data_IF_816258885215
#
_entry.id   IF_816258885215
#
_cell.length_a   1.000
_cell.length_b   1.000
_cell.length_c   1.000
_cell.angle_alpha   90.00
_cell.angle_beta   90.00
_cell.angle_gamma   90.00
#
_symmetry.space_group_name_H-M   'P 1'
#
loop_
_entity.id
_entity.type
_entity.pdbx_description
1 polymer ?
#
# COMPACT_ATOMS: atom_id res chain seq x y z
N UNK A 1 -25.71 7.77 16.79
CA UNK A 1 -25.61 8.14 15.01
C UNK A 1 -25.40 9.65 15.14
N UNK A 2 -24.43 9.49 14.01
CA UNK A 2 -24.06 10.70 13.59
C UNK A 2 -24.89 10.78 11.83
N UNK A 3 -25.17 11.98 11.26
CA UNK A 3 -25.69 12.11 10.14
C UNK A 3 -24.66 13.02 9.08
N UNK A 4 -24.95 12.46 8.24
CA UNK A 4 -24.10 13.36 6.67
C UNK A 4 -25.17 14.65 7.02
N UNK A 5 -23.97 16.06 7.21
CA UNK A 5 -24.93 17.20 6.56
C UNK A 5 -24.68 17.44 5.28
N UNK A 6 -24.62 16.88 4.18
CA UNK A 6 -25.27 17.33 3.03
C UNK A 6 -26.54 16.07 2.61
N UNK A 7 -26.35 15.13 2.36
CA UNK A 7 -27.93 14.07 2.07
C UNK A 7 -28.83 14.33 3.53
N UNK A 8 -28.31 14.50 4.60
CA UNK A 8 -29.15 13.62 5.83
C UNK A 8 -29.09 12.67 6.50
N UNK A 9 -28.51 11.26 5.86
CA UNK A 9 -28.54 10.10 6.18
C UNK A 9 -27.69 9.59 7.43
N UNK A 10 -28.23 8.67 7.42
CA UNK A 10 -27.18 8.22 9.31
C UNK A 10 -26.63 7.41 7.88
N UNK A 11 -24.73 7.18 8.77
CA UNK A 11 -24.42 6.67 8.64
C UNK A 11 -23.24 5.66 9.37
N UNK A 12 -22.11 4.97 9.42
CA UNK A 12 -21.40 4.89 10.67
C UNK A 12 -19.67 5.34 9.67
N UNK A 13 -19.93 5.36 8.07
CA UNK A 13 -18.57 6.38 7.13
C UNK A 13 -18.70 7.88 7.00
N UNK A 14 -19.21 8.36 7.95
CA UNK A 14 -18.56 9.30 7.78
C UNK A 14 -16.98 10.03 8.19
N UNK A 15 -16.74 11.28 7.29
CA UNK A 15 -15.83 11.74 7.38
C UNK A 15 -15.89 13.31 8.09
N UNK A 16 -15.05 13.22 9.64
CA UNK A 16 -14.97 14.12 10.10
C UNK A 16 -14.15 15.53 9.57
N UNK A 17 -15.04 16.97 8.99
CA UNK A 17 -14.15 17.81 8.75
C UNK A 17 -14.10 18.92 10.02
N UNK A 18 -12.45 18.98 10.13
CA UNK A 18 -12.23 19.85 11.14
C UNK A 18 -12.10 20.95 11.18
N UNK A 19 -12.26 22.13 10.09
CA UNK A 19 -11.52 23.15 9.14
C UNK A 19 -12.50 24.24 9.94
N UNK A 20 -13.24 23.88 10.39
CA UNK A 20 -14.48 25.29 11.08
C UNK A 20 -15.44 24.47 12.22
N UNK A 21 -15.08 23.40 12.78
CA UNK A 21 -15.98 22.70 13.86
C UNK A 21 -15.64 21.43 13.43
N UNK A 22 -16.48 20.57 14.34
CA UNK A 22 -16.19 19.06 13.84
C UNK A 22 -17.95 19.15 12.86
N UNK A 23 -18.12 18.56 12.10
CA UNK A 23 -19.16 18.06 10.84
C UNK A 23 -18.62 16.72 10.20
N UNK A 24 -20.01 15.82 10.18
CA UNK A 24 -19.36 14.69 9.50
C UNK A 24 -20.50 14.80 8.65
N UNK A 25 -19.48 14.24 7.42
CA UNK A 25 -19.89 13.93 5.84
C UNK A 25 -19.36 12.57 5.79
N UNK A 26 -20.27 12.26 4.75
CA UNK A 26 -19.60 11.17 3.52
C UNK A 26 -18.55 11.59 2.72
N UNK A 27 -17.58 10.59 2.74
CA UNK A 27 -16.43 10.93 1.62
C UNK A 27 -16.71 11.35 0.21
N UNK A 28 -18.09 10.48 -0.40
CA UNK A 28 -18.48 10.70 -1.27
C UNK A 28 -19.86 12.17 -1.59
N UNK A 29 -20.30 12.45 -0.77
CA UNK A 29 -20.95 13.85 -0.71
C UNK A 29 -19.44 14.89 -0.71
N UNK A 30 -18.98 14.63 0.37
CA UNK A 30 -17.80 15.59 0.27
C UNK A 30 -17.09 16.04 -0.93
N UNK A 31 -16.61 15.13 -1.97
CA UNK A 31 -15.58 15.15 -2.73
C UNK A 31 -16.66 15.38 -4.07
N UNK A 32 -18.31 15.56 -3.91
CA UNK A 32 -19.03 15.62 -4.95
C UNK A 32 -19.09 17.49 -4.85
N UNK A 33 -19.51 17.57 -3.66
CA UNK A 33 -19.43 19.26 -3.43
C UNK A 33 -18.17 19.82 -3.41
N UNK A 34 -16.72 19.32 -3.00
CA UNK A 34 -15.64 20.20 -3.78
C UNK A 34 -15.78 20.11 -5.40
N UNK A 35 -16.38 19.31 -5.90
CA UNK A 35 -16.10 19.51 -7.48
C UNK A 35 -16.89 21.03 -8.09
N UNK A 36 -18.11 21.03 -7.52
CA UNK A 36 -18.92 21.81 -7.42
C UNK A 36 -18.78 23.29 -7.72
N UNK A 37 -18.51 23.46 -6.39
CA UNK A 37 -17.95 24.15 -4.92
C UNK A 37 -16.84 24.26 -4.60
N UNK A 38 -15.64 24.77 -4.95
CA UNK A 38 -14.73 24.56 -4.25
C UNK A 38 -14.25 25.52 -3.07
N UNK A 39 -15.47 25.15 -2.15
CA UNK A 39 -15.52 26.51 -0.84
C UNK A 39 -16.10 25.24 0.23
N UNK A 40 -15.85 25.97 1.12
CA UNK A 40 -15.89 25.08 2.96
C UNK A 40 -17.74 24.91 2.76
N UNK A 41 -18.14 23.64 3.08
CA UNK A 41 -19.45 23.60 3.37
C UNK A 41 -20.13 24.11 4.33
N UNK A 42 -19.50 24.36 5.38
CA UNK A 42 -19.71 25.24 6.35
C UNK A 42 -19.71 27.00 6.63
N UNK A 43 -18.24 27.14 6.32
CA UNK A 43 -17.97 28.68 6.19
C UNK A 43 -18.24 29.49 4.94
N UNK A 44 -18.68 28.49 3.72
CA UNK A 44 -18.66 29.01 2.41
C UNK A 44 -16.94 29.70 1.99
N UNK A 45 -16.31 29.47 2.94
CA UNK A 45 -14.29 30.45 2.55
C UNK A 45 -13.91 29.13 1.21
N UNK A 46 -13.42 30.24 0.25
CA UNK A 46 -13.30 29.53 -0.72
C UNK A 46 -11.87 28.59 -0.14
N UNK A 47 -11.86 27.16 -1.07
CA UNK A 47 -10.52 25.90 -0.34
C UNK A 47 -9.67 26.53 -1.75
N UNK A 48 -9.33 27.91 -1.81
CA UNK A 48 -8.06 28.21 -2.43
C UNK A 48 -7.39 27.57 -1.95
N UNK A 49 -7.16 26.21 -2.46
CA UNK A 49 -5.56 25.61 -2.61
C UNK A 49 -4.49 26.36 -4.20
N UNK A 50 -3.91 27.21 -3.97
CA UNK A 50 -2.75 27.23 -4.94
C UNK A 50 -2.24 25.40 -4.88
N UNK A 51 -1.89 24.75 -5.75
CA UNK A 51 -2.08 23.13 -6.20
C UNK A 51 -1.22 22.75 -4.73
N UNK A 52 -1.52 22.60 -3.38
CA UNK A 52 -0.92 21.95 -2.30
C UNK A 52 -1.46 20.49 -2.63
N UNK A 53 -0.67 19.76 -3.33
CA UNK A 53 -0.99 18.05 -2.59
C UNK A 53 -1.86 17.90 -1.66
N UNK A 54 -3.08 17.77 -2.85
CA UNK A 54 -3.81 16.50 -2.30
C UNK A 54 -2.89 15.64 -2.05
N UNK A 55 -3.07 15.11 -0.53
CA UNK A 55 -2.71 13.27 -0.52
C UNK A 55 -3.42 12.95 -2.01
N UNK A 56 -2.73 12.96 -2.91
CA UNK A 56 -2.54 12.45 -4.08
C UNK A 56 -2.54 10.85 -3.50
N UNK A 57 -3.74 9.88 -2.97
CA UNK A 57 -3.93 9.18 -2.90
C UNK A 57 -3.73 8.54 -4.44
N UNK A 58 -3.21 8.88 -5.21
CA UNK A 58 -1.82 7.48 -5.95
C UNK A 58 -2.01 6.04 -4.92
N UNK A 59 -2.89 5.53 -5.52
CA UNK A 59 -3.02 4.17 -5.73
C UNK A 59 -1.43 3.37 -5.84
N UNK A 60 -0.17 3.90 -6.11
CA UNK A 60 0.71 3.67 -6.00
C UNK A 60 1.86 3.72 -4.86
N UNK A 61 1.23 3.64 -3.83
CA UNK A 61 1.87 3.83 -2.37
C UNK A 61 1.84 2.12 -1.88
N UNK A 62 0.51 1.52 -2.46
CA UNK A 62 0.16 0.38 -1.76
C UNK A 62 1.33 -0.66 -2.53
N UNK A 63 1.30 -0.40 -4.06
CA UNK A 63 1.99 -1.63 -5.05
C UNK A 63 3.45 -1.35 -4.32
N UNK A 64 3.97 -0.21 -4.67
CA UNK A 64 5.41 0.12 -4.12
C UNK A 64 6.18 -1.13 -2.95
N UNK A 65 5.00 -0.98 -2.03
CA UNK A 65 5.78 -1.76 -0.48
C UNK A 65 5.80 -3.17 -0.76
N UNK A 66 4.33 -3.65 -1.56
CA UNK A 66 4.08 -4.96 -2.04
C UNK A 66 5.34 -5.27 -3.08
N UNK A 67 5.32 -4.65 -3.92
CA UNK A 67 6.79 -5.17 -4.99
C UNK A 67 7.82 -5.43 -4.37
N UNK A 68 8.51 -4.50 -3.33
CA UNK A 68 9.60 -4.53 -2.95
C UNK A 68 9.82 -6.05 -2.30
N UNK A 69 8.46 -6.51 -1.24
CA UNK A 69 8.26 -7.91 -0.78
C UNK A 69 8.52 -8.79 -1.43
N UNK A 70 8.34 -8.59 -3.15
CA UNK A 70 7.90 -9.81 -3.72
C UNK A 70 9.14 -10.28 -4.42
N UNK A 71 9.48 -9.29 -4.96
CA UNK A 71 11.24 -8.60 -4.89
C UNK A 71 12.66 -9.44 -4.46
N UNK A 72 12.44 -9.20 -3.06
CA UNK A 72 13.39 -9.81 -1.79
C UNK A 72 13.01 -11.24 -1.66
N UNK A 73 11.67 -11.72 -1.34
CA UNK A 73 11.44 -12.96 -1.30
C UNK A 73 11.97 -14.02 -2.58
N UNK A 74 11.70 -13.48 -3.93
CA UNK A 74 12.23 -14.14 -5.27
C UNK A 74 13.98 -14.69 -5.20
N UNK A 75 14.67 -13.24 -4.62
CA UNK A 75 15.61 -13.09 -4.44
C UNK A 75 16.42 -13.87 -3.47
N UNK A 76 16.33 -14.17 -2.63
CA UNK A 76 15.74 -15.22 -1.65
C UNK A 76 15.73 -16.30 -1.80
N UNK A 77 14.57 -16.80 -2.26
CA UNK A 77 14.77 -18.28 -2.63
C UNK A 77 15.56 -18.60 -4.02
N UNK A 78 16.01 -17.77 -4.83
CA UNK A 78 16.73 -18.18 -5.87
C UNK A 78 18.32 -18.55 -5.20
N UNK A 79 18.83 -17.41 -4.26
CA UNK A 79 20.29 -18.15 -3.52
C UNK A 79 20.10 -19.46 -2.93
N UNK A 80 18.67 -19.40 -1.97
CA UNK A 80 18.72 -20.63 -1.50
C UNK A 80 19.02 -21.87 -2.17
N UNK A 81 18.54 -21.49 -3.26
CA UNK A 81 17.90 -23.06 -4.68
C UNK A 81 19.57 -23.61 -5.31
N UNK A 82 20.21 -22.04 -5.35
CA UNK A 82 21.46 -22.20 -5.71
C UNK A 82 22.76 -23.08 -5.21
N UNK A 83 22.43 -22.59 -3.18
CA UNK A 83 23.38 -23.23 -2.13
C UNK A 83 22.94 -24.81 -2.65
N UNK A 84 21.54 -25.32 -2.23
CA UNK A 84 21.31 -26.51 -2.61
C UNK A 84 22.00 -27.60 -3.53
N UNK A 85 21.59 -27.24 -5.03
CA UNK A 85 22.50 -27.45 -5.59
C UNK A 85 23.87 -27.36 -5.86
N UNK A 86 24.59 -26.53 -5.61
CA UNK A 86 25.88 -26.55 -5.58
C UNK A 86 26.51 -27.54 -3.62
N UNK A 87 25.44 -27.74 -3.11
CA UNK A 87 26.20 -28.85 -1.72
C UNK A 87 25.81 -29.91 -2.51
N UNK A 88 24.58 -29.98 -2.90
CA UNK A 88 24.68 -31.58 -3.82
C UNK A 88 25.21 -32.26 -4.43
N UNK A 89 26.34 -31.33 -5.56
CA UNK A 89 27.54 -31.15 -6.29
C UNK A 89 28.17 -31.46 -5.83
N UNK A 90 28.58 -30.87 -4.76
CA UNK A 90 29.86 -31.22 -3.68
C UNK A 90 29.90 -32.33 -2.97
N UNK A 91 28.57 -32.99 -2.35
CA UNK A 91 28.23 -34.15 -1.66
C UNK A 91 28.76 -35.65 -3.11
N UNK A 92 28.08 -34.95 -3.99
CA UNK A 92 27.92 -35.88 -4.58
C UNK A 92 29.55 -36.74 -5.61
N UNK A 93 30.22 -34.97 -6.08
CA UNK A 93 31.77 -35.18 -5.98
C UNK A 93 32.53 -35.79 -5.06
N UNK A 94 32.60 -35.12 -3.94
CA UNK A 94 33.11 -36.11 -3.00
C UNK A 94 32.77 -37.82 -2.43
N UNK A 95 31.33 -37.83 -2.96
CA UNK A 95 31.37 -38.71 -2.88
C UNK A 95 31.84 -40.46 -3.77
N UNK A 96 31.55 -39.66 -5.18
CA UNK A 96 32.73 -40.25 -6.30
C UNK A 96 34.00 -40.51 -6.02
N UNK A 97 34.69 -39.13 -5.13
CA UNK A 97 36.16 -39.06 -4.68
C UNK A 97 36.50 -40.47 -4.00
N UNK A 98 35.71 -40.02 -2.83
CA UNK A 98 35.88 -41.14 -1.89
C UNK A 98 35.36 -42.67 -1.80
N UNK A 99 34.79 -43.50 -3.28
CA UNK A 99 34.72 -44.21 -4.19
C UNK A 99 35.66 -44.29 -4.90
N UNK A 100 36.15 -43.53 -5.56
CA UNK A 100 37.66 -43.79 -6.85
C UNK A 100 39.03 -44.05 -5.67
N UNK A 101 38.92 -43.14 -4.22
CA UNK A 101 40.22 -43.48 -3.27
C UNK A 101 40.06 -45.32 -2.45
N UNK A 102 38.92 -45.79 -2.46
CA UNK A 102 38.51 -47.03 -2.09
C UNK A 102 38.96 -48.13 -3.07
N UNK A 103 39.60 -47.81 -4.14
CA UNK A 103 39.74 -48.65 -5.53
C UNK A 103 41.28 -48.97 -5.73
N UNK A 104 42.03 -47.95 -5.26
CA UNK A 104 43.36 -47.92 -4.82
C UNK A 104 44.05 -49.03 -3.49
#
# INVERSE_FOLDING_TARGET
>A
MQNCLICLEESNNLNAITHCGIYYVHTKCYSQWLIKNNTCIVCRKSLTHEPTNLPEQTNNETTLTSIKFAVANIIIITFIVTLTIITLYIFVTCDLKKTYCKLF
#
